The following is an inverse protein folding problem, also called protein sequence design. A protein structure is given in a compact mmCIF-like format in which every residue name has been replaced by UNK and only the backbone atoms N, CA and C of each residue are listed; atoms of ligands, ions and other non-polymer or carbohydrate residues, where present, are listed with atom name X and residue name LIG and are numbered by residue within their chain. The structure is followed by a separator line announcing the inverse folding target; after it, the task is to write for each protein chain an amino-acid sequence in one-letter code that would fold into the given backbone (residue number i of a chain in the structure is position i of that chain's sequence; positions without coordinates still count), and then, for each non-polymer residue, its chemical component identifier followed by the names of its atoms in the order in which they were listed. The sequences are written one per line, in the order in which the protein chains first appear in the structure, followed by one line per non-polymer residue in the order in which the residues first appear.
data_IF_502368263987
#
_entry.id   IF_502368263987
#
_cell.length_a   1.000
_cell.length_b   1.000
_cell.length_c   1.000
_cell.angle_alpha   90.00
_cell.angle_beta   90.00
_cell.angle_gamma   90.00
#
_symmetry.space_group_name_H-M   'P 1'
#
loop_
_entity.id
_entity.type
_entity.pdbx_description
1 polymer ?
#
# COMPACT_ATOMS: atom_id res chain seq x y z
N UNK A 1 -72.61 23.63 20.20
CA UNK A 1 -72.22 24.06 18.18
C UNK A 1 -70.27 23.73 17.91
N UNK A 2 -70.51 22.53 17.48
CA UNK A 2 -68.91 22.64 17.10
C UNK A 2 -68.57 23.45 15.72
N UNK A 3 -67.36 24.30 16.71
CA UNK A 3 -66.69 25.17 15.38
C UNK A 3 -65.88 24.47 14.43
N UNK A 4 -66.17 24.12 13.31
CA UNK A 4 -65.49 23.65 12.37
C UNK A 4 -64.29 24.58 12.53
N UNK A 5 -63.07 23.88 12.79
CA UNK A 5 -61.79 24.84 12.51
C UNK A 5 -61.84 24.69 11.05
N UNK A 6 -61.73 25.84 10.20
CA UNK A 6 -61.92 26.07 8.80
C UNK A 6 -61.23 25.46 8.15
N UNK A 7 -61.36 24.17 7.13
CA UNK A 7 -60.00 23.15 6.69
C UNK A 7 -59.56 24.11 5.70
N UNK A 8 -59.69 25.02 5.42
CA UNK A 8 -58.58 25.94 4.70
C UNK A 8 -57.39 26.83 5.74
N UNK A 9 -57.59 26.62 6.84
CA UNK A 9 -56.40 27.15 8.27
C UNK A 9 -56.00 26.18 8.55
N UNK A 10 -56.35 24.44 8.71
CA UNK A 10 -55.72 23.63 8.90
C UNK A 10 -54.96 23.30 7.79
N UNK A 11 -54.93 23.30 6.65
CA UNK A 11 -53.90 23.29 5.36
C UNK A 11 -53.34 24.52 5.22
N UNK A 12 -53.65 25.62 5.43
CA UNK A 12 -52.01 26.50 5.67
C UNK A 12 -51.36 26.31 6.19
N UNK A 13 -51.72 25.77 7.67
CA UNK A 13 -50.70 25.39 8.66
C UNK A 13 -49.97 24.25 8.42
N UNK A 14 -50.46 23.25 7.35
CA UNK A 14 -49.94 21.67 7.39
C UNK A 14 -48.47 22.38 6.17
N UNK A 15 -48.81 23.33 5.66
CA UNK A 15 -48.26 23.45 4.44
C UNK A 15 -47.06 24.37 4.74
N UNK A 16 -47.36 25.52 5.76
CA UNK A 16 -46.19 25.94 6.61
C UNK A 16 -45.17 25.33 7.25
N UNK A 17 -45.99 23.91 7.91
CA UNK A 17 -44.52 23.35 8.73
C UNK A 17 -44.60 22.19 7.77
N UNK A 18 -44.53 21.86 6.65
CA UNK A 18 -44.06 21.40 5.73
C UNK A 18 -42.97 22.08 5.07
N UNK A 19 -43.26 23.34 4.60
CA UNK A 19 -42.50 24.02 3.99
C UNK A 19 -41.18 24.28 5.23
N UNK A 20 -41.15 24.57 6.26
CA UNK A 20 -40.26 24.63 7.50
C UNK A 20 -39.96 23.65 7.87
N UNK A 21 -40.12 22.63 7.64
CA UNK A 21 -39.39 21.64 7.82
C UNK A 21 -38.30 20.95 7.14
N UNK A 22 -38.69 21.40 5.58
CA UNK A 22 -38.06 21.47 4.09
C UNK A 22 -36.67 22.80 4.29
N UNK A 23 -37.14 23.42 4.83
CA UNK A 23 -36.15 24.53 4.80
C UNK A 23 -35.14 24.12 5.81
N UNK A 24 -35.83 23.90 7.20
CA UNK A 24 -34.54 23.07 8.39
C UNK A 24 -33.93 21.79 7.88
N UNK A 25 -34.19 21.00 6.85
CA UNK A 25 -33.32 19.90 6.66
C UNK A 25 -32.53 20.26 5.35
N UNK A 26 -32.94 21.46 4.62
CA UNK A 26 -31.96 21.48 3.92
C UNK A 26 -30.91 22.76 4.52
N UNK A 27 -31.30 23.33 5.31
CA UNK A 27 -30.17 24.04 5.96
C UNK A 27 -28.83 22.85 6.49
N UNK A 28 -29.85 22.08 7.41
CA UNK A 28 -28.76 21.00 7.85
C UNK A 28 -27.95 20.17 6.86
N UNK A 29 -28.92 19.45 6.02
CA UNK A 29 -27.92 18.93 4.70
C UNK A 29 -26.66 19.81 4.58
N UNK A 30 -26.61 20.55 3.74
CA UNK A 30 -25.93 22.10 3.57
C UNK A 30 -24.78 22.01 4.47
N UNK A 31 -25.30 21.81 5.96
CA UNK A 31 -23.92 22.04 7.29
C UNK A 31 -23.48 21.06 7.46
N UNK A 32 -24.03 19.62 7.15
CA UNK A 32 -23.26 18.31 6.94
C UNK A 32 -22.29 18.22 5.72
N UNK A 33 -22.79 18.56 4.72
CA UNK A 33 -21.81 18.68 3.53
C UNK A 33 -20.70 19.51 3.77
N UNK A 34 -20.35 20.99 4.51
CA UNK A 34 -19.24 21.23 4.92
C UNK A 34 -18.51 20.90 5.87
N UNK A 35 -19.93 19.95 6.98
CA UNK A 35 -18.62 19.01 7.58
C UNK A 35 -17.95 17.77 7.34
N UNK A 36 -18.22 17.33 6.51
CA UNK A 36 -17.60 16.24 5.45
C UNK A 36 -16.48 16.92 4.41
N UNK A 37 -16.54 18.03 4.15
CA UNK A 37 -15.67 18.74 3.02
C UNK A 37 -14.38 18.92 4.11
N UNK A 38 -14.82 19.91 5.35
CA UNK A 38 -13.67 19.86 6.11
C UNK A 38 -13.16 18.65 6.58
N UNK A 39 -13.85 17.69 7.00
CA UNK A 39 -13.09 16.00 7.84
C UNK A 39 -12.43 15.53 6.06
N UNK A 40 -12.64 15.60 5.16
CA UNK A 40 -12.46 14.84 4.19
C UNK A 40 -10.53 15.72 3.90
N UNK A 41 -10.85 17.11 3.65
CA UNK A 41 -9.74 18.18 3.89
C UNK A 41 -8.46 18.00 5.12
N UNK A 42 -9.24 17.56 5.94
CA UNK A 42 -8.15 17.33 7.05
C UNK A 42 -7.72 16.29 7.72
N UNK A 43 -7.13 15.79 7.68
CA UNK A 43 -6.37 14.67 8.63
C UNK A 43 -6.83 13.28 8.52
N UNK A 44 -7.74 12.77 7.60
CA UNK A 44 -7.99 11.32 7.07
C UNK A 44 -6.77 10.63 6.69
N UNK A 45 -5.90 11.29 6.18
CA UNK A 45 -4.34 10.48 5.73
C UNK A 45 -3.43 11.54 6.36
N UNK A 46 -3.26 11.74 7.68
CA UNK A 46 -1.84 12.42 8.29
C UNK A 46 -0.28 11.23 7.92
N UNK A 47 0.76 11.61 7.58
CA UNK A 47 1.14 10.17 7.68
C UNK A 47 1.66 9.73 8.90
N UNK A 48 2.09 8.08 9.15
CA UNK A 48 2.12 7.65 10.39
C UNK A 48 3.37 8.01 10.84
N UNK A 49 3.88 7.92 12.01
CA UNK A 49 4.84 7.85 12.92
C UNK A 49 5.62 6.50 12.45
N UNK A 50 6.86 6.29 10.78
CA UNK A 50 7.05 4.99 10.89
C UNK A 50 8.96 4.44 11.72
N UNK A 51 8.28 3.56 12.37
CA UNK A 51 9.78 2.63 13.10
C UNK A 51 10.03 1.90 12.46
N UNK A 52 11.52 1.74 11.89
CA UNK A 52 12.28 0.75 11.25
C UNK A 52 13.56 0.26 12.11
N UNK A 53 13.65 -0.90 11.79
CA UNK A 53 14.78 -1.87 12.12
C UNK A 53 15.80 -1.41 11.17
N UNK A 54 16.73 -2.01 12.12
CA UNK A 54 18.24 -1.04 11.77
C UNK A 54 18.49 -2.15 10.25
N UNK A 55 19.30 -1.47 9.06
CA UNK A 55 19.47 -1.86 8.14
C UNK A 55 20.35 -2.71 8.54
N UNK A 56 20.25 -4.15 7.86
CA UNK A 56 21.77 -5.24 8.35
C UNK A 56 22.81 -4.40 6.97
N UNK A 57 23.90 -4.15 7.75
CA UNK A 57 24.95 -3.85 6.97
C UNK A 57 25.63 -5.12 6.97
N UNK A 58 26.34 -5.23 5.47
CA UNK A 58 27.54 -6.09 4.96
C UNK A 58 29.07 -5.74 4.74
N UNK A 59 29.95 -5.91 5.41
CA UNK A 59 31.12 -5.50 4.70
C UNK A 59 32.15 -6.85 4.39
N UNK A 60 32.91 -6.26 3.57
CA UNK A 60 33.96 -7.42 2.96
C UNK A 60 35.12 -8.00 3.81
N UNK A 61 34.96 -9.54 3.78
CA UNK A 61 35.80 -10.33 4.11
C UNK A 61 35.07 -10.43 5.66
N UNK A 62 33.45 -10.13 5.52
CA UNK A 62 32.17 -10.22 6.83
C UNK A 62 31.83 -11.21 6.59
N UNK A 63 31.18 -12.31 7.99
CA UNK A 63 30.65 -13.27 7.47
C UNK A 63 28.74 -12.95 6.80
N UNK A 64 28.49 -14.16 6.03
CA UNK A 64 26.89 -14.00 5.47
C UNK A 64 26.95 -14.96 4.82
N UNK A 65 25.63 -15.94 5.01
CA UNK A 65 25.48 -16.78 4.12
C UNK A 65 23.98 -16.11 3.25
N UNK A 66 24.47 -17.19 1.86
CA UNK A 66 23.54 -16.43 0.81
C UNK A 66 22.13 -16.86 1.27
N UNK A 67 21.97 -17.86 1.74
CA UNK A 67 20.42 -17.92 2.17
C UNK A 67 19.74 -17.51 3.20
N UNK A 68 20.78 -16.70 4.43
CA UNK A 68 19.89 -15.68 5.01
C UNK A 68 19.79 -14.64 4.54
N UNK A 69 20.56 -14.12 3.15
CA UNK A 69 20.10 -12.87 2.63
C UNK A 69 19.25 -12.93 1.39
N UNK A 70 18.56 -13.74 1.35
CA UNK A 70 17.83 -14.70 0.20
C UNK A 70 16.23 -14.29 1.19
N UNK A 71 16.12 -14.69 2.22
CA UNK A 71 15.66 -14.36 3.30
C UNK A 71 15.18 -13.81 3.56
N UNK A 72 16.13 -12.56 3.92
CA UNK A 72 15.89 -11.63 4.72
C UNK A 72 15.35 -10.78 3.46
N UNK A 73 15.80 -10.65 2.26
CA UNK A 73 15.40 -9.90 1.02
C UNK A 73 13.91 -9.88 0.69
N UNK A 74 13.17 -11.57 1.20
CA UNK A 74 11.85 -11.59 1.06
C UNK A 74 11.11 -11.25 1.95
N UNK A 75 11.39 -11.35 3.33
CA UNK A 75 11.21 -10.60 4.62
C UNK A 75 10.82 -8.97 4.38
N UNK A 76 11.84 -8.41 3.71
CA UNK A 76 11.72 -6.79 3.58
C UNK A 76 10.73 -6.49 1.61
N UNK A 77 10.16 -7.72 1.29
CA UNK A 77 9.18 -7.29 -0.12
C UNK A 77 9.96 -7.29 -1.10
N UNK A 78 10.80 -8.29 -1.44
CA UNK A 78 11.62 -8.12 -2.82
C UNK A 78 11.17 -9.52 -2.72
N UNK A 79 10.97 -9.24 -4.55
CA UNK A 79 10.93 -11.05 -5.03
C UNK A 79 11.81 -11.59 -6.26
N UNK A 80 12.45 -12.82 -5.82
CA UNK A 80 12.96 -13.54 -6.45
C UNK A 80 12.52 -13.31 -8.03
N UNK A 81 13.75 -13.73 -8.82
CA UNK A 81 13.64 -13.58 -10.48
C UNK A 81 14.69 -14.56 -10.81
N UNK A 82 14.30 -15.29 -11.99
CA UNK A 82 15.11 -15.80 -12.60
C UNK A 82 16.17 -14.95 -13.31
N UNK A 83 17.28 -15.56 -13.01
CA UNK A 83 18.65 -14.95 -14.33
C UNK A 83 18.74 -14.41 -15.19
N UNK A 84 17.20 -14.39 -16.34
CA UNK A 84 17.11 -13.71 -17.94
C UNK A 84 16.06 -13.19 -17.77
N UNK A 85 15.07 -12.89 -16.28
CA UNK A 85 14.42 -12.23 -16.03
C UNK A 85 14.62 -10.65 -16.14
N UNK A 86 13.90 -9.87 -16.21
CA UNK A 86 14.18 -8.37 -16.21
C UNK A 86 14.11 -8.15 -14.92
N UNK A 87 14.71 -7.41 -13.69
CA UNK A 87 14.55 -7.04 -12.72
C UNK A 87 13.88 -5.54 -12.79
N UNK A 88 12.73 -5.31 -11.49
CA UNK A 88 12.22 -4.43 -11.77
C UNK A 88 12.82 -3.85 -10.06
N UNK A 89 12.41 -2.68 -9.54
CA UNK A 89 12.15 -2.27 -8.63
C UNK A 89 11.54 -2.74 -7.22
N UNK A 90 12.96 -3.41 -6.18
CA UNK A 90 12.45 -4.63 -5.17
C UNK A 90 12.79 -6.31 -5.77
N UNK A 91 13.44 -6.32 -6.87
CA UNK A 91 13.37 -7.35 -7.59
C UNK A 91 15.35 -7.97 -6.85
N UNK A 92 15.39 -9.09 -6.69
CA UNK A 92 16.58 -9.56 -6.93
C UNK A 92 16.82 -11.45 -7.81
N UNK A 93 17.89 -11.45 -7.75
CA UNK A 93 18.50 -12.38 -8.61
C UNK A 93 19.84 -13.53 -7.72
N UNK A 94 19.81 -14.48 -8.30
CA UNK A 94 20.86 -15.15 -7.62
C UNK A 94 21.83 -16.03 -8.54
N UNK A 95 22.93 -16.22 -8.71
CA UNK A 95 23.82 -17.33 -9.80
C UNK A 95 24.66 -17.86 -8.76
N UNK A 96 25.35 -18.53 -9.20
CA UNK A 96 26.74 -19.26 -8.93
C UNK A 96 27.95 -19.57 -9.68
N UNK A 97 28.98 -19.67 -9.68
CA UNK A 97 29.93 -19.90 -10.79
C UNK A 97 30.18 -18.73 -11.64
N UNK A 98 30.73 -19.27 -12.63
CA UNK A 98 30.75 -18.65 -13.78
C UNK A 98 29.64 -18.05 -14.05
N UNK A 99 28.30 -18.09 -13.84
CA UNK A 99 27.35 -17.53 -14.45
C UNK A 99 26.80 -16.39 -13.66
N UNK A 100 27.42 -16.09 -12.56
CA UNK A 100 27.82 -14.18 -11.87
C UNK A 100 27.73 -13.73 -12.54
N UNK A 101 28.71 -13.89 -13.79
CA UNK A 101 29.05 -12.65 -15.18
C UNK A 101 27.93 -12.07 -16.00
N UNK A 102 26.70 -12.94 -16.23
CA UNK A 102 25.64 -12.88 -16.67
C UNK A 102 24.56 -11.96 -16.18
N UNK A 103 24.86 -12.00 -14.51
CA UNK A 103 23.86 -10.71 -13.89
C UNK A 103 24.10 -9.75 -14.87
N UNK A 104 25.63 -9.53 -14.59
CA UNK A 104 26.19 -7.95 -15.49
C UNK A 104 26.80 -7.36 -16.37
N UNK A 105 25.80 -6.84 -17.14
CA UNK A 105 26.32 -6.17 -18.46
C UNK A 105 27.86 -5.98 -18.61
N UNK A 106 28.46 -5.35 -17.69
CA UNK A 106 29.78 -4.65 -17.26
C UNK A 106 30.31 -5.47 -16.19
N UNK A 107 31.04 -6.38 -16.34
CA UNK A 107 31.92 -6.98 -14.84
C UNK A 107 32.79 -5.59 -14.31
N UNK A 108 32.61 -5.72 -13.25
CA UNK A 108 33.91 -4.38 -12.79
C UNK A 108 35.14 -5.38 -12.64
N UNK A 109 36.42 -4.69 -13.15
CA UNK A 109 38.07 -5.27 -12.77
C UNK A 109 37.93 -6.12 -11.93
N UNK A 110 37.59 -5.32 -10.65
CA UNK A 110 37.58 -6.46 -9.35
C UNK A 110 36.96 -7.28 -9.39
N UNK A 111 36.47 -7.96 -10.32
CA UNK A 111 35.36 -9.16 -10.23
C UNK A 111 35.34 -10.60 -10.23
N UNK A 112 36.06 -10.99 -9.51
CA UNK A 112 36.62 -12.42 -9.20
C UNK A 112 35.72 -13.09 -9.55
N UNK A 113 35.52 -14.34 -9.75
CA UNK A 113 34.55 -15.59 -9.82
C UNK A 113 35.56 -16.59 -10.09
N UNK A 114 34.95 -17.95 -8.62
CA UNK A 114 35.38 -19.23 -8.52
C UNK A 114 34.26 -19.80 -9.00
N UNK A 115 34.49 -20.99 -9.06
CA UNK A 115 33.22 -22.26 -9.48
C UNK A 115 32.57 -21.73 -7.84
N UNK A 116 32.96 -21.94 -6.92
CA UNK A 116 32.42 -21.84 -5.70
C UNK A 116 31.98 -20.27 -5.08
N UNK A 117 31.92 -19.17 -6.17
CA UNK A 117 31.28 -18.33 -5.65
C UNK A 117 29.94 -18.03 -5.65
N UNK A 118 28.95 -17.65 -4.90
CA UNK A 118 27.68 -17.14 -4.63
C UNK A 118 27.82 -16.04 -5.19
N UNK A 119 26.37 -15.85 -6.27
CA UNK A 119 26.27 -14.14 -6.46
C UNK A 119 24.94 -13.87 -5.81
N UNK A 120 24.59 -12.75 -5.32
CA UNK A 120 23.38 -11.82 -5.32
C UNK A 120 22.96 -10.23 -5.74
N UNK A 121 22.36 -10.19 -7.11
CA UNK A 121 21.75 -8.93 -7.96
C UNK A 121 20.47 -8.63 -6.99
N UNK A 122 20.73 -7.49 -6.52
CA UNK A 122 19.62 -6.44 -5.84
C UNK A 122 19.76 -5.26 -6.58
N UNK A 123 17.94 -5.02 -7.19
CA UNK A 123 17.61 -3.13 -7.94
C UNK A 123 17.00 -3.27 -6.83
N UNK A 124 17.43 -1.89 -6.34
CA UNK A 124 17.04 -1.27 -4.79
C UNK A 124 16.46 0.04 -5.06
N UNK A 125 16.45 0.54 -6.45
CA UNK A 125 15.96 1.65 -6.77
C UNK A 125 16.22 1.72 -8.43
N UNK A 126 15.47 2.32 -9.28
CA UNK A 126 15.80 2.88 -10.08
C UNK A 126 17.64 3.17 -11.01
N UNK A 127 17.98 2.48 -11.90
CA UNK A 127 19.09 2.76 -12.50
C UNK A 127 20.39 1.94 -11.11
N UNK A 128 19.79 1.87 -10.16
CA UNK A 128 20.74 1.52 -8.84
C UNK A 128 20.35 0.15 -7.87
N UNK A 129 21.77 -0.56 -8.65
CA UNK A 129 21.88 -2.08 -7.88
C UNK A 129 22.92 -2.16 -7.03
N UNK A 130 23.13 -3.47 -6.65
CA UNK A 130 24.06 -3.84 -5.65
C UNK A 130 24.64 -5.12 -5.99
N UNK A 131 25.55 -5.85 -6.02
CA UNK A 131 26.20 -6.93 -6.06
C UNK A 131 26.82 -7.31 -4.98
N UNK A 132 26.41 -8.35 -4.47
CA UNK A 132 27.56 -9.39 -3.45
C UNK A 132 27.73 -10.71 -3.96
N UNK A 133 28.88 -10.86 -3.73
CA UNK A 133 29.63 -12.34 -4.10
C UNK A 133 30.13 -13.02 -2.58
N UNK A 134 29.52 -14.06 -2.54
CA UNK A 134 30.08 -14.98 -1.17
C UNK A 134 30.73 -15.96 -1.30
N UNK A 135 31.57 -16.29 -0.72
CA UNK A 135 32.63 -17.48 -1.06
C UNK A 135 32.69 -18.43 -0.12
N UNK A 136 32.72 -19.74 0.14
CA UNK A 136 33.01 -20.51 1.99
C UNK A 136 31.87 -19.61 3.38
N UNK A 137 30.64 -18.86 2.99
CA UNK A 137 29.84 -17.95 4.13
C UNK A 137 30.54 -16.54 4.15
N UNK A 138 31.50 -16.00 3.22
CA UNK A 138 32.43 -15.32 3.28
C UNK A 138 32.28 -14.02 2.49
N UNK A 139 31.77 -13.07 2.48
CA UNK A 139 31.68 -11.83 1.49
C UNK A 139 33.24 -11.65 0.73
N UNK A 140 33.38 -11.61 0.01
CA UNK A 140 34.24 -11.72 -1.00
C UNK A 140 34.33 -10.69 -1.68
N UNK A 141 33.26 -9.85 -2.02
CA UNK A 141 32.67 -8.61 -3.06
C UNK A 141 31.80 -8.00 -2.56
N UNK A 142 31.67 -6.76 -3.12
CA UNK A 142 30.47 -6.04 -2.41
C UNK A 142 30.61 -4.78 -3.64
N UNK A 143 29.31 -4.66 -4.59
CA UNK A 143 29.47 -3.73 -5.68
C UNK A 143 28.26 -2.67 -5.69
N UNK A 144 28.04 -1.21 -6.02
CA UNK A 144 26.54 -0.72 -5.50
C UNK A 144 26.79 0.25 -6.88
N UNK A 145 25.62 0.75 -7.17
CA UNK A 145 25.32 1.87 -8.26
C UNK A 145 25.27 1.42 -9.75
N UNK A 146 25.04 2.27 -9.93
CA UNK A 146 24.11 1.89 -11.59
C UNK A 146 25.72 1.17 -12.61
N UNK A 147 27.21 1.76 -12.23
CA UNK A 147 27.92 0.82 -12.76
C UNK A 147 28.64 -0.33 -11.38
N UNK A 148 28.22 -0.25 -10.85
CA UNK A 148 28.48 -1.25 -9.75
C UNK A 148 30.32 -1.36 -9.76
N UNK A 149 30.54 -0.26 -8.95
CA UNK A 149 31.28 0.17 -7.74
C UNK A 149 31.78 -0.52 -7.14
N UNK A 150 32.76 -1.06 -6.84
CA UNK A 150 33.57 -1.80 -5.48
C UNK A 150 33.74 -0.93 -4.52
N UNK A 151 32.92 -1.37 -3.17
CA UNK A 151 32.99 -0.77 -1.83
C UNK A 151 32.99 -1.36 -0.70
N UNK A 152 33.36 -1.48 0.20
CA UNK A 152 34.00 -1.77 1.39
C UNK A 152 32.46 -2.16 1.99
N UNK A 153 31.45 -1.82 1.98
CA UNK A 153 30.76 -1.86 2.93
C UNK A 153 29.11 -1.65 2.05
N UNK A 154 27.91 -2.39 2.45
CA UNK A 154 26.64 -2.10 2.14
C UNK A 154 25.72 -2.58 2.87
N UNK A 155 24.60 -1.56 2.69
CA UNK A 155 23.04 -1.67 3.74
C UNK A 155 22.61 -2.32 3.09
N UNK A 156 21.61 -3.39 3.25
CA UNK A 156 20.32 -3.59 2.94
C UNK A 156 19.17 -2.60 3.16
N UNK A 157 18.09 -3.27 2.59
CA UNK A 157 16.58 -2.38 3.32
C UNK A 157 16.26 -2.35 4.70
N UNK A 158 16.13 -1.27 5.31
CA UNK A 158 15.47 -1.14 6.58
C UNK A 158 13.97 -2.08 6.65
N UNK A 159 13.73 -2.67 7.31
CA UNK A 159 12.16 -3.27 7.51
C UNK A 159 11.52 -2.21 8.14
N UNK A 160 10.22 -1.95 7.69
CA UNK A 160 9.19 -1.42 8.46
C UNK A 160 8.80 -1.76 10.07
N UNK A 161 8.78 -1.95 10.82
CA UNK A 161 8.53 -2.87 12.19
C UNK A 161 7.18 -2.41 13.06
N UNK A 162 7.25 -1.07 12.66
CA UNK A 162 5.93 -0.41 12.83
C UNK A 162 5.39 0.85 12.93
N UNK A 163 4.22 1.37 12.83
CA UNK A 163 3.91 2.40 12.58
C UNK A 163 2.65 2.82 13.71
N UNK A 164 2.55 4.14 13.89
CA UNK A 164 1.40 4.83 14.97
C UNK A 164 0.58 5.94 14.11
N UNK A 165 -0.58 5.77 14.68
CA UNK A 165 -1.32 7.13 14.51
C UNK A 165 -2.05 7.37 15.97
N UNK A 166 -1.55 8.29 16.42
CA UNK A 166 -2.18 9.04 17.58
C UNK A 166 -2.51 8.12 19.19
N UNK A 167 -1.37 7.34 18.75
CA UNK A 167 -0.67 6.35 20.06
C UNK A 167 -1.01 5.33 19.75
N UNK A 168 -1.76 4.94 18.72
CA UNK A 168 -2.64 3.87 18.23
C UNK A 168 -1.54 2.63 17.38
N UNK A 169 -1.55 1.93 17.52
CA UNK A 169 -0.49 0.71 16.86
C UNK A 169 -1.23 0.64 15.27
N UNK A 170 -0.69 0.88 14.26
CA UNK A 170 -1.93 0.76 12.53
C UNK A 170 -0.98 0.04 12.00
N UNK A 171 -0.74 -0.25 10.92
CA UNK A 171 -0.26 -1.18 9.80
C UNK A 171 -1.13 -0.34 8.61
N UNK A 172 -0.29 0.74 7.62
CA UNK A 172 -0.96 0.93 6.27
C UNK A 172 0.16 1.19 5.25
N UNK A 173 -0.44 1.10 4.12
CA UNK A 173 0.38 1.46 2.76
C UNK A 173 -0.42 2.06 1.96
N UNK A 174 -0.26 3.76 1.92
CA UNK A 174 -0.77 4.14 0.83
C UNK A 174 -0.40 4.07 -0.18
N UNK A 175 -1.38 3.96 -1.11
CA UNK A 175 -1.36 3.53 -2.64
C UNK A 175 -2.32 3.83 -3.24
N UNK A 176 -1.62 4.34 -4.65
CA UNK A 176 -2.72 4.80 -5.61
C UNK A 176 -3.74 3.93 -5.79
N UNK A 177 -4.97 3.90 -6.35
CA UNK A 177 -5.98 3.21 -7.14
C UNK A 177 -5.73 2.97 -7.55
N UNK A 178 -5.19 3.06 -9.10
CA UNK A 178 -4.56 2.51 -10.16
C UNK A 178 -3.65 1.80 -10.09
N UNK A 179 -2.54 1.79 -8.74
CA UNK A 179 -1.74 0.24 -8.57
C UNK A 179 -2.42 -1.00 -7.97
N UNK A 180 -3.59 -0.81 -7.31
CA UNK A 180 -4.31 -1.91 -7.15
C UNK A 180 -5.39 -3.09 -8.21
N UNK A 181 -4.72 -4.29 -8.24
CA UNK A 181 -5.25 -4.85 -9.05
C UNK A 181 -6.88 -4.89 -9.20
N UNK A 182 -6.99 -4.94 -10.90
CA UNK A 182 -8.49 -5.00 -10.83
C UNK A 182 -9.54 -6.22 -10.11
N UNK A 183 -9.01 -7.10 -10.46
CA UNK A 183 -8.90 -8.70 -9.42
C UNK A 183 -9.59 -8.16 -8.09
N UNK A 184 -9.16 -6.91 -7.02
CA UNK A 184 -9.27 -6.82 -5.68
C UNK A 184 -10.33 -6.46 -5.85
N UNK A 185 -10.27 -4.81 -6.89
CA UNK A 185 -11.40 -3.95 -6.56
C UNK A 185 -12.72 -4.88 -7.03
N UNK A 186 -12.60 -5.22 -7.82
CA UNK A 186 -14.19 -6.62 -8.67
C UNK A 186 -14.84 -7.60 -7.12
N UNK A 187 -13.51 -7.61 -6.54
CA UNK A 187 -14.03 -8.77 -5.59
C UNK A 187 -14.38 -8.30 -4.27
N UNK A 188 -14.04 -6.91 -4.00
CA UNK A 188 -14.52 -6.02 -3.09
C UNK A 188 -16.17 -5.48 -3.30
N UNK A 189 -16.03 -5.16 -4.31
CA UNK A 189 -17.85 -4.73 -5.24
C UNK A 189 -18.13 -5.80 -4.77
N UNK A 190 -17.98 -7.34 -5.52
CA UNK A 190 -18.68 -8.19 -5.47
C UNK A 190 -19.18 -8.70 -3.93
N UNK A 191 -18.60 -8.42 -2.67
CA UNK A 191 -18.84 -8.85 -1.73
C UNK A 191 -19.57 -7.81 -0.77
N UNK A 192 -19.10 -6.63 -0.94
CA UNK A 192 -19.67 -5.55 0.09
C UNK A 192 -21.06 -4.74 -0.72
N UNK A 193 -20.89 -4.55 -2.39
CA UNK A 193 -22.00 -3.83 -2.79
C UNK A 193 -22.08 -4.08 -4.43
N UNK A 194 -22.42 -4.86 -5.29
CA UNK A 194 -22.27 -4.67 -6.59
C UNK A 194 -22.87 -4.19 -7.86
N UNK A 195 -23.66 -2.95 -6.76
CA UNK A 195 -24.17 -1.81 -7.21
C UNK A 195 -23.90 -0.64 -6.77
N UNK A 196 -22.73 -0.62 -6.09
CA UNK A 196 -22.05 0.63 -5.15
C UNK A 196 -21.56 1.92 -6.22
N UNK A 197 -21.25 1.30 -7.76
CA UNK A 197 -21.10 2.40 -8.31
C UNK A 197 -22.46 2.46 -9.52
N UNK A 198 -23.41 1.86 -9.51
CA UNK A 198 -24.42 2.31 -10.11
C UNK A 198 -25.21 3.42 -8.86
N UNK A 199 -25.38 3.67 -7.88
CA UNK A 199 -26.08 5.15 -7.57
C UNK A 199 -25.32 5.62 -5.96
N UNK A 200 -25.84 6.84 -6.00
CA UNK A 200 -24.97 7.75 -5.34
C UNK A 200 -25.12 7.30 -3.41
N UNK A 201 -24.41 6.35 -3.29
CA UNK A 201 -24.51 5.47 -1.71
C UNK A 201 -25.75 5.23 -0.96
N UNK A 202 -26.82 5.73 -1.37
CA UNK A 202 -28.31 5.27 -1.30
C UNK A 202 -29.20 4.11 -2.08
N UNK A 203 -29.58 3.12 -1.33
CA UNK A 203 -30.49 2.25 -2.14
C UNK A 203 -31.73 2.34 -1.89
N UNK A 204 -32.42 2.85 -2.72
CA UNK A 204 -34.34 3.02 -2.55
C UNK A 204 -35.23 2.01 -2.23
N UNK A 205 -34.41 0.46 -3.23
CA UNK A 205 -35.13 -0.75 -3.41
C UNK A 205 -34.22 -1.51 -2.00
N UNK A 206 -33.18 -0.92 -1.45
CA UNK A 206 -32.78 -1.76 -0.36
C UNK A 206 -33.43 -0.88 0.64
N UNK A 207 -33.87 0.25 1.12
CA UNK A 207 -34.41 0.64 2.57
C UNK A 207 -35.63 0.61 2.73
N UNK A 208 -36.64 0.03 1.01
CA UNK A 208 -38.02 -0.24 1.37
C UNK A 208 -37.94 -1.68 1.50
N UNK A 209 -37.01 -2.93 1.14
CA UNK A 209 -36.98 -3.73 1.75
C UNK A 209 -36.74 -3.61 3.05
N UNK A 210 -35.55 -2.71 3.44
CA UNK A 210 -35.09 -2.63 5.08
C UNK A 210 -36.61 -2.47 5.93
N UNK A 211 -37.02 -1.95 5.41
CA UNK A 211 -38.50 -1.14 6.16
C UNK A 211 -39.86 -1.93 6.28
N UNK A 212 -39.88 -3.13 5.47
CA UNK A 212 -40.66 -3.97 5.09
C UNK A 212 -40.64 -5.39 5.89
N UNK A 213 -39.41 -5.81 6.00
CA UNK A 213 -38.47 -6.80 6.62
C UNK A 213 -38.86 -6.48 8.11
N UNK A 214 -38.46 -4.47 8.88
CA UNK A 214 -38.48 -4.55 10.08
C UNK A 214 -40.01 -4.45 10.29
N UNK A 215 -41.43 -3.93 9.46
CA UNK A 215 -42.41 -4.12 9.70
C UNK A 215 -43.24 -5.61 9.94
N UNK A 216 -42.59 -6.42 9.24
CA UNK A 216 -42.87 -8.12 9.47
C UNK A 216 -42.30 -8.82 10.93
N UNK A 217 -41.34 -8.05 11.15
CA UNK A 217 -41.06 -8.33 12.49
C UNK A 217 -41.77 -8.16 13.65
#
# INVERSE_FOLDING_TARGET
MKNALPIKKIFIASLVILVTFVLSLGIWVLNLDRQIDRSLQSEWFVPPIEIYTAPKKLVLGGNARLADLTNELKHSGYRERALQEALFVKDFTRSQGTLCSEMVSEPPESFILTEDTQCLLIKKYEGYFQLITIEQNTVTGLYEGALLKQVDSISLNAELFAQFYDDQPIIRKITALEDFPLACLNAVLAIEDHRFLEHQGISIPGMARAVFDLLRS
#
